data_IF_230267618751
#
_entry.id   IF_230267618751
#
_cell.length_a   1.000
_cell.length_b   1.000
_cell.length_c   1.000
_cell.angle_alpha   90.00
_cell.angle_beta   90.00
_cell.angle_gamma   90.00
#
_symmetry.space_group_name_H-M   'P 1'
#
loop_
_entity.id
_entity.type
_entity.pdbx_description
1 polymer ?
#
# COMPACT_ATOMS: atom_id res chain seq x y z
N UNK A 1 -92.24 16.02 22.74
CA UNK A 1 -91.54 14.75 22.95
C UNK A 1 -90.31 15.34 21.94
N UNK A 2 -89.34 15.99 22.18
CA UNK A 2 -88.79 16.89 21.14
C UNK A 2 -86.64 15.75 21.66
N UNK A 3 -86.72 14.99 19.93
CA UNK A 3 -85.27 14.30 20.27
C UNK A 3 -83.93 14.87 20.53
N UNK A 4 -83.20 14.03 21.19
CA UNK A 4 -81.69 14.59 21.54
C UNK A 4 -81.12 14.43 20.15
N UNK A 5 -80.27 14.99 19.30
CA UNK A 5 -79.28 14.25 18.38
C UNK A 5 -77.57 14.50 19.28
N UNK A 6 -77.32 13.20 19.36
CA UNK A 6 -76.07 12.87 19.85
C UNK A 6 -74.82 13.00 18.85
N UNK A 7 -74.06 14.33 19.03
CA UNK A 7 -72.75 14.77 17.94
C UNK A 7 -71.49 13.83 18.27
N UNK A 8 -71.24 12.96 17.17
CA UNK A 8 -70.15 12.17 17.62
C UNK A 8 -68.57 12.56 16.94
N UNK A 9 -67.69 13.27 17.45
CA UNK A 9 -66.62 14.11 17.53
C UNK A 9 -65.54 12.85 16.99
N UNK A 10 -65.15 12.79 15.21
CA UNK A 10 -64.03 11.72 15.42
C UNK A 10 -62.70 12.48 15.57
N UNK A 11 -61.75 11.93 16.60
CA UNK A 11 -60.43 11.98 16.92
C UNK A 11 -60.08 11.56 15.10
N UNK A 12 -58.87 12.11 14.99
CA UNK A 12 -58.16 11.88 13.57
C UNK A 12 -56.85 11.66 14.36
N UNK A 13 -56.04 10.51 14.93
CA UNK A 13 -54.92 10.55 14.86
C UNK A 13 -53.95 10.40 13.92
N UNK A 14 -53.44 11.33 13.56
CA UNK A 14 -51.80 11.54 12.49
C UNK A 14 -51.30 10.45 12.90
N UNK A 15 -51.04 9.72 12.69
CA UNK A 15 -49.29 8.64 12.58
C UNK A 15 -48.72 8.89 11.78
N UNK A 16 -46.95 9.15 12.29
CA UNK A 16 -46.18 9.64 11.49
C UNK A 16 -45.82 8.24 10.73
N UNK A 17 -45.72 8.71 9.41
CA UNK A 17 -45.01 8.18 8.23
C UNK A 17 -43.68 7.53 8.77
N UNK A 18 -43.15 6.43 9.21
CA UNK A 18 -41.77 5.76 9.78
C UNK A 18 -41.85 5.80 7.68
N UNK A 19 -41.07 6.76 7.02
CA UNK A 19 -40.31 6.66 5.79
C UNK A 19 -39.13 5.54 6.33
N UNK A 20 -38.70 4.42 6.27
CA UNK A 20 -37.36 3.47 6.10
C UNK A 20 -36.61 3.89 5.10
N UNK A 21 -35.43 4.28 5.16
CA UNK A 21 -34.19 4.46 4.27
C UNK A 21 -34.31 2.94 3.97
N UNK A 22 -34.29 2.51 2.26
CA UNK A 22 -33.92 1.56 2.13
C UNK A 22 -33.46 1.29 0.72
N UNK A 23 -32.44 0.66 1.04
CA UNK A 23 -31.24 0.80 -0.65
C UNK A 23 -32.28 0.45 -1.94
N UNK A 24 -32.66 0.76 -2.19
CA UNK A 24 -33.26 1.07 -3.78
C UNK A 24 -32.82 1.59 -4.67
N UNK A 25 -31.37 2.55 -4.87
CA UNK A 25 -30.46 2.56 -6.10
C UNK A 25 -30.58 1.78 -7.27
N UNK A 26 -31.68 1.61 -7.96
CA UNK A 26 -31.97 1.37 -9.28
C UNK A 26 -30.70 1.95 -10.35
N UNK A 27 -29.74 1.18 -10.16
CA UNK A 27 -28.64 1.94 -11.31
C UNK A 27 -28.82 1.76 -12.17
N UNK A 28 -29.34 3.13 -12.93
CA UNK A 28 -30.53 3.39 -14.39
C UNK A 28 -28.67 3.32 -15.15
N UNK A 29 -28.22 2.92 -15.78
CA UNK A 29 -27.26 2.41 -16.67
C UNK A 29 -27.57 3.42 -17.74
N UNK A 30 -26.84 4.66 -17.80
CA UNK A 30 -27.08 5.56 -18.87
C UNK A 30 -26.36 5.45 -19.89
N UNK A 31 -26.84 4.48 -20.97
CA UNK A 31 -27.06 4.58 -22.34
C UNK A 31 -26.66 6.25 -22.95
N UNK A 32 -25.30 6.26 -23.11
CA UNK A 32 -24.84 7.64 -23.97
C UNK A 32 -25.26 7.05 -25.09
N UNK A 33 -26.03 8.28 -25.60
CA UNK A 33 -26.37 8.24 -27.45
C UNK A 33 -25.64 8.54 -28.08
N UNK A 34 -24.64 7.73 -29.03
CA UNK A 34 -23.69 8.29 -30.34
C UNK A 34 -24.33 9.18 -31.33
N UNK A 35 -24.16 10.34 -30.69
CA UNK A 35 -24.20 11.34 -32.08
C UNK A 35 -23.60 11.39 -33.35
N UNK A 36 -24.70 11.13 -34.05
CA UNK A 36 -23.80 10.77 -35.29
C UNK A 36 -23.91 12.61 -36.20
N UNK A 37 -22.59 12.76 -36.14
CA UNK A 37 -22.17 13.94 -37.26
C UNK A 37 -21.74 14.05 -38.20
N UNK A 38 -23.12 14.25 -39.11
CA UNK A 38 -22.71 14.42 -40.71
C UNK A 38 -22.05 15.29 -41.10
N UNK A 39 -20.84 15.14 -41.55
CA UNK A 39 -19.85 16.08 -41.95
C UNK A 39 -19.60 16.52 -43.68
N UNK A 40 -20.67 16.88 -44.45
CA UNK A 40 -20.35 17.55 -46.09
C UNK A 40 -18.75 17.53 -46.60
N UNK A 41 -18.63 16.46 -47.44
CA UNK A 41 -17.53 16.82 -48.07
C UNK A 41 -18.06 18.08 -49.31
N UNK A 42 -16.74 18.75 -49.27
CA UNK A 42 -16.47 19.53 -50.18
C UNK A 42 -15.51 19.13 -51.36
N UNK A 43 -16.22 18.76 -52.88
CA UNK A 43 -15.33 18.27 -54.07
C UNK A 43 -14.16 19.57 -53.96
N UNK A 44 -12.89 18.97 -54.77
CA UNK A 44 -12.04 19.07 -55.85
C UNK A 44 -10.89 18.80 -55.95
N UNK A 45 -10.27 18.95 -57.32
CA UNK A 45 -9.79 17.44 -57.49
C UNK A 45 -7.86 17.43 -57.55
N UNK A 46 -7.29 16.43 -58.16
CA UNK A 46 -6.54 16.27 -58.98
C UNK A 46 -5.18 15.32 -57.92
N UNK A 47 -4.19 14.61 -57.84
CA UNK A 47 -3.80 14.16 -59.32
C UNK A 47 -3.25 12.25 -59.43
N UNK A 48 -3.89 11.75 -60.05
CA UNK A 48 -3.59 10.31 -60.62
C UNK A 48 -1.77 9.73 -60.53
N UNK A 49 -1.37 8.75 -60.08
CA UNK A 49 -0.46 7.89 -60.12
C UNK A 49 -1.13 6.47 -59.64
N UNK A 50 -1.17 5.54 -60.80
CA UNK A 50 -1.32 4.19 -60.73
C UNK A 50 0.05 3.61 -60.46
N UNK A 51 0.01 2.62 -59.58
CA UNK A 51 0.89 1.31 -60.38
C UNK A 51 -0.26 -0.20 -59.60
N UNK A 52 -0.54 -0.76 -60.39
CA UNK A 52 -1.09 -1.96 -60.20
C UNK A 52 -0.76 -3.10 -59.54
N UNK A 53 -1.31 -4.50 -59.15
CA UNK A 53 -0.98 -5.64 -59.59
C UNK A 53 -0.51 -6.49 -58.41
N UNK A 54 -0.79 -7.61 -58.36
CA UNK A 54 -1.87 -8.41 -57.00
C UNK A 54 -0.55 -9.77 -56.47
N UNK A 55 -1.71 -10.16 -55.34
CA UNK A 55 -1.34 -11.10 -54.87
C UNK A 55 -2.15 -11.68 -53.76
N UNK A 56 -3.17 -12.77 -54.24
CA UNK A 56 -4.45 -13.80 -53.94
C UNK A 56 -3.64 -14.60 -52.92
N UNK A 57 -3.86 -15.45 -51.84
CA UNK A 57 -4.50 -16.44 -51.73
C UNK A 57 -4.85 -16.17 -49.59
N UNK A 58 -6.24 -16.22 -49.20
CA UNK A 58 -7.09 -17.38 -49.11
C UNK A 58 -6.45 -18.86 -48.22
N UNK A 59 -6.88 -19.08 -47.08
CA UNK A 59 -6.55 -20.48 -46.24
C UNK A 59 -6.99 -20.43 -44.93
N UNK A 60 -8.52 -20.27 -44.51
CA UNK A 60 -8.71 -20.82 -43.18
C UNK A 60 -9.18 -22.69 -44.04
N UNK A 61 -9.50 -23.34 -42.66
CA UNK A 61 -10.29 -23.90 -41.80
C UNK A 61 -9.69 -24.75 -40.80
N UNK A 62 -10.47 -23.99 -39.68
CA UNK A 62 -11.35 -25.09 -38.47
C UNK A 62 -10.12 -25.92 -36.92
N UNK A 63 -10.62 -25.41 -35.89
CA UNK A 63 -11.22 -26.38 -35.06
C UNK A 63 -10.18 -27.45 -34.41
N UNK A 64 -10.35 -27.31 -32.70
CA UNK A 64 -10.59 -28.55 -32.02
C UNK A 64 -10.50 -28.35 -30.96
N UNK A 65 -11.20 -28.36 -29.86
CA UNK A 65 -11.30 -27.47 -28.53
C UNK A 65 -11.25 -28.97 -28.37
N UNK A 66 -10.88 -29.60 -26.58
CA UNK A 66 -11.86 -30.99 -25.78
C UNK A 66 -11.99 -29.89 -24.58
N UNK A 67 -13.59 -29.89 -24.10
CA UNK A 67 -13.70 -29.82 -22.81
C UNK A 67 -13.81 -31.01 -22.51
N UNK A 68 -13.01 -30.67 -21.02
CA UNK A 68 -13.13 -31.78 -19.61
C UNK A 68 -13.63 -31.33 -18.35
N UNK A 69 -14.88 -31.81 -18.54
CA UNK A 69 -16.14 -32.04 -17.14
C UNK A 69 -15.49 -32.94 -16.39
N UNK A 70 -15.23 -32.26 -15.12
CA UNK A 70 -15.38 -33.01 -13.78
C UNK A 70 -15.75 -32.18 -12.60
N UNK A 71 -16.47 -32.20 -11.93
CA UNK A 71 -17.63 -33.32 -11.31
C UNK A 71 -17.45 -33.60 -10.18
N UNK A 72 -17.85 -33.17 -9.20
CA UNK A 72 -18.04 -33.51 -7.72
C UNK A 72 -17.13 -33.95 -6.48
N UNK A 73 -18.21 -32.77 -5.62
CA UNK A 73 -18.12 -33.31 -4.55
C UNK A 73 -17.47 -32.82 -3.30
N UNK A 74 -17.81 -32.02 -2.56
CA UNK A 74 -17.47 -31.91 -0.84
C UNK A 74 -18.05 -32.60 -0.35
N UNK A 75 -17.12 -33.26 0.56
CA UNK A 75 -17.43 -33.85 1.92
C UNK A 75 -16.63 -33.58 3.18
N UNK A 76 -17.31 -32.72 3.53
CA UNK A 76 -16.98 -32.79 5.22
C UNK A 76 -17.25 -33.70 5.97
N UNK A 77 -16.05 -33.95 7.01
CA UNK A 77 -15.75 -34.44 8.08
C UNK A 77 -15.26 -34.31 9.43
N UNK A 78 -16.24 -33.51 10.40
CA UNK A 78 -15.62 -33.37 11.40
C UNK A 78 -14.96 -34.78 12.19
N UNK A 79 -14.02 -34.20 13.53
CA UNK A 79 -14.28 -35.18 14.39
C UNK A 79 -14.43 -34.43 15.48
N UNK A 80 -15.44 -34.80 16.14
CA UNK A 80 -15.56 -34.35 18.01
C UNK A 80 -14.50 -34.91 18.76
N UNK A 81 -14.15 -34.15 19.42
CA UNK A 81 -13.90 -34.71 21.12
C UNK A 81 -12.75 -35.73 21.44
N UNK A 82 -12.22 -35.05 22.01
CA UNK A 82 -11.78 -36.15 23.66
C UNK A 82 -11.08 -35.20 24.42
N UNK A 83 -11.47 -34.10 24.86
CA UNK A 83 -10.59 -34.22 26.44
C UNK A 83 -10.38 -34.33 26.97
N UNK A 84 -8.55 -34.59 27.68
CA UNK A 84 -8.46 -35.38 28.83
C UNK A 84 -7.59 -34.19 29.76
N UNK A 85 -8.70 -34.04 30.52
CA UNK A 85 -8.01 -33.09 32.06
C UNK A 85 -7.30 -34.25 33.45
N UNK A 86 -6.20 -34.07 33.27
CA UNK A 86 -5.28 -34.60 34.46
C UNK A 86 -4.55 -33.46 35.12
N UNK A 87 -5.50 -33.58 36.32
CA UNK A 87 -5.14 -33.16 37.44
C UNK A 87 -3.59 -33.52 38.17
N UNK A 88 -2.47 -32.55 38.12
CA UNK A 88 -1.33 -33.44 39.22
C UNK A 88 -1.04 -32.19 40.41
N UNK A 89 -1.16 -32.73 41.59
CA UNK A 89 -1.08 -32.05 42.81
C UNK A 89 -0.26 -31.41 43.15
N UNK A 90 -0.17 -30.25 44.46
CA UNK A 90 1.02 -29.67 44.91
C UNK A 90 1.52 -30.23 46.02
N UNK A 91 2.98 -29.40 45.98
CA UNK A 91 3.99 -29.89 46.93
C UNK A 91 4.39 -28.42 47.02
N UNK A 92 4.21 -28.12 48.16
CA UNK A 92 4.57 -26.70 49.17
C UNK A 92 6.19 -27.57 49.40
N UNK A 93 7.12 -26.51 49.31
CA UNK A 93 7.91 -25.97 50.10
C UNK A 93 8.91 -25.14 50.30
N UNK A 94 9.03 -24.19 51.25
CA UNK A 94 9.73 -23.13 51.66
C UNK A 94 10.63 -23.17 51.70
N UNK A 95 11.67 -22.54 51.53
CA UNK A 95 12.95 -21.55 52.90
C UNK A 95 13.06 -20.23 52.16
N UNK A 96 13.37 -19.37 53.16
CA UNK A 96 13.30 -18.41 53.43
C UNK A 96 14.73 -17.73 52.98
N UNK A 97 15.46 -16.96 52.30
CA UNK A 97 16.80 -15.72 53.15
C UNK A 97 16.70 -14.16 52.06
N UNK A 98 16.79 -12.95 52.87
CA UNK A 98 16.93 -12.07 52.49
C UNK A 98 18.13 -11.70 52.26
N UNK A 99 18.68 -10.47 51.10
CA UNK A 99 19.08 -9.63 50.94
C UNK A 99 19.38 -8.85 50.41
N UNK A 100 19.03 -7.43 51.26
CA UNK A 100 18.62 -6.27 50.38
C UNK A 100 20.10 -5.85 49.69
N UNK A 101 19.93 -5.19 48.90
CA UNK A 101 21.18 -4.87 47.77
C UNK A 101 20.65 -3.85 46.70
N UNK A 102 21.01 -2.22 46.63
CA UNK A 102 20.46 -1.15 46.37
C UNK A 102 20.64 -1.53 45.10
N UNK A 103 19.62 -0.87 44.52
CA UNK A 103 19.51 -1.15 42.69
C UNK A 103 19.47 0.32 42.27
N UNK A 104 20.78 0.57 42.29
CA UNK A 104 21.16 1.73 41.59
C UNK A 104 20.40 1.62 40.03
N UNK A 105 19.52 2.98 39.04
CA UNK A 105 19.01 2.91 37.63
C UNK A 105 19.88 2.18 36.66
N UNK A 106 19.26 1.21 36.34
CA UNK A 106 19.53 0.08 35.42
C UNK A 106 19.97 0.78 33.92
N UNK A 107 21.32 0.63 33.71
CA UNK A 107 21.74 0.63 32.22
C UNK A 107 21.30 -1.12 32.02
N UNK A 108 20.88 -1.31 30.91
CA UNK A 108 21.17 -2.91 29.85
C UNK A 108 22.34 -3.10 30.22
N UNK A 109 22.48 -4.80 30.78
CA UNK A 109 23.70 -5.24 30.93
C UNK A 109 24.34 -5.18 29.47
N UNK A 110 25.72 -4.89 29.07
CA UNK A 110 26.07 -5.27 27.98
C UNK A 110 26.07 -6.75 27.77
N UNK A 111 25.86 -6.53 26.34
CA UNK A 111 25.61 -7.78 25.63
C UNK A 111 26.95 -8.17 25.01
N UNK A 112 27.56 -9.06 25.03
CA UNK A 112 29.19 -9.68 25.03
C UNK A 112 28.59 -11.04 23.44
N UNK A 113 27.49 -10.62 22.63
CA UNK A 113 26.79 -11.67 21.75
C UNK A 113 26.62 -11.37 20.23
N UNK A 114 26.97 -10.23 20.03
CA UNK A 114 27.27 -9.04 18.50
C UNK A 114 28.64 -8.95 18.63
N UNK A 115 29.25 -9.04 17.09
CA UNK A 115 30.15 -8.97 16.91
C UNK A 115 31.29 -7.75 16.93
N UNK A 116 30.89 -6.63 17.51
CA UNK A 116 31.68 -5.60 17.24
C UNK A 116 32.29 -5.44 18.98
N UNK A 117 32.00 -5.84 19.64
CA UNK A 117 33.15 -5.76 21.20
C UNK A 117 32.29 -6.31 22.29
N UNK A 118 32.69 -7.83 23.08
CA UNK A 118 32.38 -7.49 24.27
C UNK A 118 32.77 -6.63 25.28
N UNK A 119 31.54 -5.82 25.71
CA UNK A 119 31.43 -4.47 26.90
C UNK A 119 31.67 -5.45 28.42
N UNK A 120 31.16 -6.64 28.42
CA UNK A 120 31.45 -7.54 29.75
C UNK A 120 32.82 -8.00 30.30
N UNK A 121 33.72 -7.56 31.14
CA UNK A 121 35.30 -7.24 31.50
C UNK A 121 35.19 -8.94 32.08
N UNK A 122 34.26 -9.69 32.58
CA UNK A 122 33.84 -10.57 32.63
C UNK A 122 33.77 -11.80 32.09
N UNK A 123 33.15 -11.83 31.38
CA UNK A 123 33.01 -12.85 30.11
C UNK A 123 33.53 -12.80 28.92
N UNK A 124 34.29 -11.29 28.58
CA UNK A 124 35.76 -11.36 27.64
C UNK A 124 36.89 -11.80 28.91
N UNK A 125 37.44 -11.54 29.55
CA UNK A 125 38.52 -12.33 30.62
C UNK A 125 38.10 -13.59 30.56
N UNK A 126 36.86 -14.71 30.42
CA UNK A 126 36.75 -15.13 30.63
C UNK A 126 36.93 -16.70 29.36
N UNK A 127 36.94 -16.17 28.06
CA UNK A 127 37.40 -16.16 26.86
C UNK A 127 38.21 -16.30 26.47
N UNK A 128 39.35 -15.44 27.28
CA UNK A 128 40.34 -15.05 27.04
C UNK A 128 41.34 -15.55 27.40
N UNK A 129 40.55 -16.79 28.43
CA UNK A 129 41.90 -17.45 28.79
C UNK A 129 41.96 -19.10 28.18
N UNK A 130 41.38 -18.95 27.47
CA UNK A 130 41.08 -20.08 26.27
C UNK A 130 41.16 -19.46 25.08
N UNK A 131 41.36 -18.61 24.45
CA UNK A 131 41.61 -18.10 23.34
C UNK A 131 41.69 -16.40 23.39
N UNK A 132 43.17 -16.05 23.17
CA UNK A 132 43.80 -14.87 23.35
C UNK A 132 43.29 -14.14 22.47
N UNK A 133 42.70 -14.60 20.92
CA UNK A 133 42.77 -14.17 19.89
C UNK A 133 41.55 -12.93 20.23
N UNK A 134 40.46 -13.88 20.50
CA UNK A 134 39.03 -12.54 21.00
C UNK A 134 38.99 -11.62 21.61
N UNK A 135 40.47 -11.18 22.55
CA UNK A 135 40.43 -9.84 23.22
C UNK A 135 42.23 -8.79 22.82
N UNK A 136 42.47 -9.25 21.39
CA UNK A 136 43.34 -8.68 20.74
C UNK A 136 42.94 -8.02 19.71
N UNK A 137 41.42 -8.50 19.03
CA UNK A 137 41.25 -8.51 17.80
C UNK A 137 39.52 -8.07 17.53
N UNK A 138 38.98 -7.80 16.50
CA UNK A 138 37.66 -7.75 17.12
C UNK A 138 36.83 -9.54 17.04
N UNK A 139 36.02 -8.81 17.98
CA UNK A 139 35.11 -10.25 18.33
C UNK A 139 34.45 -10.65 17.43
N UNK A 140 34.79 -12.38 17.34
CA UNK A 140 33.92 -13.22 16.18
C UNK A 140 32.72 -14.22 16.41
N UNK A 141 32.35 -14.81 15.58
CA UNK A 141 31.56 -15.47 16.19
C UNK A 141 32.14 -16.68 16.77
N UNK A 142 33.10 -16.89 16.84
CA UNK A 142 34.14 -17.91 17.14
C UNK A 142 34.37 -17.76 18.93
N UNK A 143 34.90 -16.40 18.92
CA UNK A 143 34.26 -16.13 20.22
C UNK A 143 32.72 -15.75 21.27
N UNK A 144 32.47 -15.62 20.49
CA UNK A 144 30.52 -15.79 21.03
C UNK A 144 30.47 -17.17 21.51
N UNK A 145 30.43 -18.05 20.57
CA UNK A 145 30.59 -19.76 20.94
C UNK A 145 31.50 -20.12 22.12
N UNK A 146 32.57 -19.87 22.10
CA UNK A 146 32.95 -19.95 23.56
C UNK A 146 32.69 -19.63 24.55
N UNK A 147 32.16 -18.66 24.61
CA UNK A 147 31.30 -17.76 25.95
C UNK A 147 30.04 -18.79 26.48
N UNK A 148 29.13 -19.48 25.42
CA UNK A 148 28.55 -20.53 25.92
C UNK A 148 29.14 -21.84 26.13
N UNK A 149 30.28 -22.28 25.13
CA UNK A 149 30.83 -24.28 25.50
C UNK A 149 31.68 -23.78 26.98
N UNK A 150 32.11 -22.22 27.19
CA UNK A 150 32.96 -22.42 28.60
C UNK A 150 31.90 -21.79 29.28
N UNK A 151 30.66 -21.66 29.78
CA UNK A 151 29.66 -21.16 30.30
C UNK A 151 30.31 -20.03 31.53
N UNK A 152 30.74 -18.94 30.09
CA UNK A 152 31.04 -17.89 31.06
C UNK A 152 30.65 -16.68 30.97
N UNK A 153 29.20 -16.94 30.24
CA UNK A 153 27.42 -16.36 30.12
C UNK A 153 26.71 -17.02 29.29
N UNK A 154 25.84 -16.45 29.06
CA UNK A 154 24.40 -16.76 27.86
C UNK A 154 24.25 -16.19 27.21
N UNK A 155 24.81 -16.56 26.20
CA UNK A 155 23.99 -15.52 24.54
C UNK A 155 22.44 -16.01 24.41
N UNK A 156 21.71 -15.19 24.40
CA UNK A 156 20.40 -15.55 23.52
C UNK A 156 20.84 -16.20 22.81
N UNK A 157 20.28 -16.87 21.74
CA UNK A 157 20.27 -17.51 20.43
C UNK A 157 19.82 -15.90 19.47
N UNK A 158 20.57 -16.22 18.54
CA UNK A 158 20.41 -15.19 17.54
C UNK A 158 18.82 -15.52 17.05
N UNK A 159 17.99 -14.35 16.47
CA UNK A 159 17.10 -14.63 16.33
C UNK A 159 16.26 -15.54 15.24
N UNK A 160 15.99 -16.36 15.07
CA UNK A 160 15.45 -17.46 13.94
C UNK A 160 15.06 -16.68 12.82
N UNK A 161 15.16 -16.63 11.60
CA UNK A 161 15.35 -16.21 10.85
C UNK A 161 13.86 -15.97 9.71
N UNK A 162 13.48 -15.66 8.86
CA UNK A 162 11.98 -16.38 8.37
C UNK A 162 12.54 -17.09 7.77
N UNK A 163 11.62 -18.20 7.39
CA UNK A 163 12.26 -19.25 6.57
C UNK A 163 12.62 -19.23 5.41
N UNK A 164 11.78 -18.23 4.83
CA UNK A 164 11.98 -17.73 3.53
C UNK A 164 13.20 -16.80 3.09
N UNK A 165 14.12 -16.65 4.16
CA UNK A 165 15.15 -15.86 4.07
C UNK A 165 17.02 -16.56 4.94
N UNK A 166 17.38 -16.28 4.20
CA UNK A 166 18.97 -17.04 4.60
C UNK A 166 19.13 -16.22 6.22
N UNK A 167 19.36 -16.95 7.10
CA UNK A 167 19.51 -16.66 8.66
C UNK A 167 20.68 -17.26 8.75
N UNK A 168 21.36 -16.36 9.57
CA UNK A 168 22.80 -16.81 10.15
C UNK A 168 22.70 -17.37 11.74
N UNK A 169 21.69 -18.12 12.12
CA UNK A 169 21.60 -19.00 12.88
C UNK A 169 20.61 -20.70 12.25
N UNK A 170 21.18 -21.38 12.94
CA UNK A 170 20.38 -22.62 12.89
C UNK A 170 18.61 -22.49 12.51
N UNK A 171 17.58 -23.35 11.85
CA UNK A 171 16.27 -23.25 12.00
C UNK A 171 15.54 -22.02 11.35
N UNK A 172 14.63 -21.93 11.23
CA UNK A 172 13.64 -20.55 11.14
C UNK A 172 12.57 -20.27 12.04
N UNK A 173 11.48 -19.38 11.59
CA UNK A 173 10.57 -19.13 12.57
C UNK A 173 9.17 -19.67 12.62
N UNK A 174 9.14 -20.64 11.62
CA UNK A 174 8.04 -21.77 11.09
C UNK A 174 8.63 -22.84 11.71
N UNK A 175 8.00 -23.22 13.19
CA UNK A 175 8.25 -24.77 13.64
C UNK A 175 7.94 -26.08 12.50
N UNK A 176 6.91 -25.81 11.92
CA UNK A 176 6.44 -27.05 11.04
C UNK A 176 7.08 -26.73 9.56
N UNK A 177 7.66 -25.90 8.90
CA UNK A 177 8.38 -25.80 7.81
C UNK A 177 9.94 -25.99 8.15
N UNK A 178 10.62 -25.72 9.37
CA UNK A 178 11.73 -26.06 10.10
C UNK A 178 11.76 -27.46 10.33
N UNK A 179 10.89 -27.90 10.97
CA UNK A 179 10.33 -29.44 11.39
C UNK A 179 11.13 -30.26 10.04
N UNK A 180 10.38 -29.65 8.81
CA UNK A 180 10.09 -31.33 7.74
C UNK A 180 11.46 -30.47 7.50
N UNK A 181 11.66 -29.28 7.22
CA UNK A 181 13.57 -29.36 6.15
C UNK A 181 14.36 -30.23 7.10
N UNK A 182 14.17 -29.58 8.62
CA UNK A 182 15.25 -30.63 9.68
C UNK A 182 15.27 -32.05 9.12
N UNK A 183 14.01 -32.83 9.28
CA UNK A 183 14.06 -34.32 8.79
C UNK A 183 14.47 -34.57 7.68
N UNK A 184 14.71 -33.72 6.74
CA UNK A 184 15.12 -34.48 5.08
C UNK A 184 16.34 -34.00 5.08
N UNK A 185 16.71 -32.84 5.54
CA UNK A 185 18.29 -32.52 5.38
C UNK A 185 18.49 -31.92 6.89
N UNK A 186 19.13 -32.33 7.98
CA UNK A 186 19.87 -32.06 9.20
C UNK A 186 21.13 -31.19 9.08
N UNK A 187 21.63 -31.23 8.41
CA UNK A 187 22.33 -29.38 8.42
C UNK A 187 21.52 -28.33 8.25
N UNK A 188 20.72 -28.09 8.19
CA UNK A 188 19.89 -26.91 8.49
C UNK A 188 19.80 -26.41 9.41
N UNK A 189 19.21 -28.17 10.45
CA UNK A 189 18.79 -27.11 11.98
C UNK A 189 20.62 -27.01 12.84
N UNK A 190 21.73 -27.49 12.37
CA UNK A 190 22.90 -27.92 13.10
C UNK A 190 23.88 -26.74 12.23
N UNK A 191 23.42 -26.15 11.47
CA UNK A 191 24.12 -25.00 10.51
C UNK A 191 23.65 -23.99 11.12
N UNK A 192 24.34 -23.34 9.56
CA UNK A 192 23.29 -21.44 9.19
C UNK A 192 22.43 -22.50 8.28
N UNK A 193 21.06 -21.72 8.05
CA UNK A 193 19.74 -21.38 7.70
C UNK A 193 20.17 -21.28 6.23
N UNK A 194 21.16 -21.09 5.52
CA UNK A 194 21.43 -21.03 3.85
C UNK A 194 20.37 -21.29 2.63
N UNK A 195 20.84 -20.90 1.68
CA UNK A 195 19.65 -20.66 0.03
C UNK A 195 19.36 -21.70 0.14
N UNK A 196 20.37 -22.90 0.27
CA UNK A 196 20.06 -24.55 0.22
C UNK A 196 18.84 -24.89 1.12
N UNK A 197 18.53 -24.32 2.32
CA UNK A 197 17.53 -24.68 3.16
C UNK A 197 16.51 -23.81 2.67
N UNK A 198 16.39 -22.36 2.52
CA UNK A 198 15.33 -21.76 1.74
C UNK A 198 15.20 -22.95 0.41
N UNK A 199 15.83 -23.14 -0.30
CA UNK A 199 15.29 -23.44 -1.68
C UNK A 199 14.51 -25.36 -1.27
N UNK A 200 15.23 -25.76 -0.18
CA UNK A 200 14.92 -26.89 0.21
C UNK A 200 13.29 -26.78 0.65
N UNK A 201 12.86 -25.65 0.70
CA UNK A 201 11.57 -25.74 1.12
C UNK A 201 10.31 -25.84 0.51
N UNK A 202 10.73 -25.60 -1.02
CA UNK A 202 9.79 -25.56 -2.28
C UNK A 202 10.19 -26.99 -2.99
N UNK A 203 11.40 -27.81 -2.65
CA UNK A 203 11.72 -28.65 -3.41
C UNK A 203 11.27 -29.97 -2.77
N UNK A 204 11.34 -29.94 -1.14
CA UNK A 204 10.99 -31.00 -0.10
C UNK A 204 9.66 -31.15 -0.30
N UNK A 205 8.40 -29.96 -0.62
CA UNK A 205 7.22 -29.75 -0.30
C UNK A 205 7.03 -29.67 1.33
N UNK A 206 7.89 -28.75 1.95
CA UNK A 206 7.91 -28.60 3.21
C UNK A 206 7.04 -27.69 3.48
N UNK A 207 6.54 -26.24 2.69
CA UNK A 207 6.33 -25.04 2.57
C UNK A 207 6.16 -24.96 1.25
N UNK A 208 5.63 -23.03 1.21
CA UNK A 208 6.03 -22.09 -0.47
C UNK A 208 6.46 -21.55 0.38
N UNK A 209 7.66 -21.32 -0.16
CA UNK A 209 8.15 -19.54 -0.48
C UNK A 209 8.18 -18.81 -1.14
N UNK A 210 7.14 -18.19 -1.25
CA UNK A 210 6.50 -17.58 -1.87
C UNK A 210 7.62 -16.40 -3.01
N UNK A 211 7.62 -16.44 -4.05
CA UNK A 211 8.37 -16.25 -4.60
C UNK A 211 8.13 -14.21 -4.29
N UNK A 212 8.95 -13.76 -3.71
CA UNK A 212 8.74 -12.21 -3.36
C UNK A 212 7.93 -11.63 -4.86
N UNK A 213 7.15 -10.93 -4.19
CA UNK A 213 6.02 -10.19 -5.11
C UNK A 213 6.58 -9.30 -6.21
N UNK A 214 6.28 -9.81 -7.44
CA UNK A 214 6.87 -9.53 -8.53
C UNK A 214 6.42 -7.18 -7.92
N UNK A 215 7.36 -6.58 -8.05
CA UNK A 215 7.51 -4.87 -8.34
C UNK A 215 6.92 -4.40 -9.78
N UNK A 216 6.04 -3.51 -9.75
CA UNK A 216 6.00 -2.66 -10.84
C UNK A 216 7.06 -2.81 -12.18
N UNK A 217 6.79 -2.95 -13.11
CA UNK A 217 7.79 -3.17 -14.67
C UNK A 217 8.49 -1.64 -14.66
N UNK A 218 8.14 -0.86 -14.17
CA UNK A 218 8.78 0.75 -14.44
C UNK A 218 9.40 1.70 -12.87
N UNK A 219 9.43 0.60 -12.29
CA UNK A 219 10.21 1.28 -10.94
C UNK A 219 11.44 -0.45 -10.63
N UNK A 220 12.45 0.01 -10.28
CA UNK A 220 13.37 -0.93 -10.11
C UNK A 220 12.89 -1.74 -8.47
N UNK A 221 12.80 -2.62 -8.38
CA UNK A 221 12.92 -3.46 -7.46
C UNK A 221 13.66 -4.86 -7.11
N UNK A 222 13.71 -5.56 -5.90
CA UNK A 222 15.02 -6.23 -5.16
C UNK A 222 14.18 -7.74 -6.05
N UNK A 223 13.13 -8.58 -6.27
CA UNK A 223 12.66 -9.04 -7.07
C UNK A 223 12.84 -9.37 -8.72
N UNK A 224 13.17 -10.71 -9.15
CA UNK A 224 13.47 -10.77 -10.39
C UNK A 224 11.71 -10.44 -11.50
N UNK A 225 11.97 -10.22 -12.68
CA UNK A 225 10.55 -10.06 -13.44
C UNK A 225 9.70 -8.88 -12.92
N UNK A 226 9.06 -8.78 -12.95
CA UNK A 226 7.44 -7.36 -13.08
C UNK A 226 6.61 -7.79 -12.80
N UNK A 227 5.08 -6.88 -12.83
CA UNK A 227 4.20 -7.65 -12.56
C UNK A 227 3.45 -7.53 -13.85
N UNK A 228 3.82 -7.05 -14.91
CA UNK A 228 3.34 -7.49 -16.31
C UNK A 228 3.66 -8.86 -16.89
N UNK A 229 3.35 -9.80 -17.09
CA UNK A 229 3.68 -10.83 -17.56
C UNK A 229 3.88 -10.62 -18.92
N UNK A 230 3.87 -9.64 -19.69
CA UNK A 230 4.01 -9.22 -21.73
C UNK A 230 5.29 -8.79 -21.30
N UNK A 231 5.26 -7.48 -20.60
CA UNK A 231 6.84 -6.85 -20.18
C UNK A 231 7.72 -7.72 -19.71
N UNK A 232 7.63 -8.41 -18.75
CA UNK A 232 8.21 -8.87 -18.24
C UNK A 232 9.30 -10.15 -19.09
N UNK A 233 8.26 -11.13 -20.28
CA UNK A 233 8.48 -11.66 -20.82
C UNK A 233 9.53 -11.49 -21.70
N UNK A 234 9.34 -10.00 -22.45
CA UNK A 234 9.85 -9.12 -23.57
C UNK A 234 11.35 -8.88 -22.79
N UNK A 235 11.37 -8.69 -21.34
CA UNK A 235 12.67 -8.16 -21.38
C UNK A 235 13.63 -9.19 -20.76
N UNK A 236 12.93 -10.33 -20.08
CA UNK A 236 13.94 -11.54 -19.88
C UNK A 236 14.33 -12.33 -21.43
N UNK A 237 13.57 -12.02 -22.23
CA UNK A 237 14.27 -12.59 -23.52
C UNK A 237 15.24 -12.17 -24.06
N UNK A 238 15.32 -10.50 -23.78
CA UNK A 238 16.97 -9.37 -24.04
C UNK A 238 17.49 -9.53 -22.95
N UNK A 239 16.96 -9.72 -21.86
CA UNK A 239 18.03 -9.49 -20.74
C UNK A 239 17.64 -9.96 -19.52
N UNK A 240 18.02 -11.84 -19.80
CA UNK A 240 17.43 -13.14 -18.63
C UNK A 240 18.23 -12.33 -16.85
N UNK A 241 19.17 -11.86 -17.33
CA UNK A 241 19.21 -11.48 -15.71
C UNK A 241 18.22 -10.40 -14.76
N UNK A 242 17.79 -9.52 -16.07
CA UNK A 242 16.45 -9.24 -14.98
C UNK A 242 15.12 -10.10 -14.64
N UNK A 243 15.57 -11.17 -14.55
CA UNK A 243 14.54 -11.85 -14.05
C UNK A 243 15.03 -12.75 -13.46
N UNK A 244 16.62 -12.94 -13.34
CA UNK A 244 16.99 -14.22 -12.27
C UNK A 244 16.49 -13.41 -10.70
N UNK A 245 17.42 -12.25 -10.52
CA UNK A 245 17.87 -11.84 -9.18
C UNK A 245 16.96 -10.62 -8.85
N UNK A 246 17.32 -9.48 -9.59
CA UNK A 246 16.39 -7.96 -9.28
C UNK A 246 16.17 -7.05 -10.95
N UNK A 247 15.40 -6.67 -10.41
CA UNK A 247 14.69 -6.00 -11.45
C UNK A 247 15.51 -4.31 -11.27
N UNK A 248 16.24 -4.66 -12.22
CA UNK A 248 17.19 -3.05 -11.87
C UNK A 248 16.99 -1.69 -12.86
N UNK A 249 17.52 -0.41 -12.21
CA UNK A 249 17.28 0.78 -13.33
C UNK A 249 17.38 0.30 -14.88
N UNK A 250 18.55 -0.98 -14.73
CA UNK A 250 18.53 -1.12 -16.31
C UNK A 250 17.78 -2.24 -17.34
N UNK A 251 17.02 -2.71 -16.02
CA UNK A 251 15.68 -3.61 -16.47
C UNK A 251 14.30 -2.09 -17.04
N UNK A 252 14.37 -1.78 -16.03
CA UNK A 252 13.27 -0.80 -16.28
C UNK A 252 13.72 0.41 -17.49
N UNK A 253 14.82 1.12 -17.48
CA UNK A 253 15.30 1.74 -18.97
C UNK A 253 14.98 0.50 -20.59
N UNK A 254 15.36 -0.69 -19.93
CA UNK A 254 14.99 -1.87 -20.88
C UNK A 254 13.99 -1.81 -21.78
N UNK A 255 12.73 -1.56 -20.82
CA UNK A 255 11.45 -1.37 -20.95
C UNK A 255 11.01 -0.36 -22.13
N UNK A 256 11.26 0.25 -22.39
CA UNK A 256 11.21 1.21 -22.96
C UNK A 256 12.11 1.52 -24.17
N UNK A 257 13.03 1.16 -24.19
CA UNK A 257 14.50 0.74 -25.15
C UNK A 257 14.33 0.01 -26.23
N UNK A 258 13.47 -1.12 -25.59
CA UNK A 258 13.40 -2.23 -26.34
C UNK A 258 12.34 -2.44 -26.91
N UNK A 259 11.28 -1.63 -26.47
CA UNK A 259 9.82 -0.92 -26.82
C UNK A 259 8.75 -2.49 -26.27
N UNK A 260 9.19 -3.19 -24.71
CA UNK A 260 9.00 -3.70 -24.54
C UNK A 260 7.28 -4.06 -23.42
N UNK A 261 7.32 -2.40 -23.00
CA UNK A 261 6.65 -1.94 -22.59
C UNK A 261 6.89 -0.03 -23.28
N UNK A 262 5.92 0.92 -21.68
CA UNK A 262 5.93 1.80 -22.03
C UNK A 262 6.20 2.11 -20.54
N UNK A 263 7.74 2.87 -19.63
CA UNK A 263 7.71 3.19 -18.73
C UNK A 263 7.78 4.62 -19.15
N UNK A 264 7.13 5.55 -19.63
CA UNK A 264 6.82 7.19 -19.76
C UNK A 264 6.68 6.78 -18.21
N UNK A 265 7.23 7.72 -17.01
CA UNK A 265 7.23 8.68 -16.45
C UNK A 265 6.00 9.85 -16.92
N UNK A 266 4.63 9.11 -16.76
CA UNK A 266 3.57 10.39 -16.86
C UNK A 266 4.06 11.28 -16.53
N UNK A 267 4.47 12.25 -17.17
CA UNK A 267 5.19 13.31 -16.87
C UNK A 267 4.11 14.39 -15.71
N UNK A 268 4.02 14.30 -14.94
CA UNK A 268 3.48 15.07 -13.86
C UNK A 268 2.98 16.72 -14.41
N UNK A 269 1.77 17.10 -13.43
CA UNK A 269 1.86 18.35 -14.59
C UNK A 269 2.75 19.57 -13.49
N UNK A 270 2.63 20.27 -14.58
CA UNK A 270 3.88 21.04 -14.55
C UNK A 270 4.05 21.95 -13.19
N UNK A 271 2.56 22.38 -12.79
CA UNK A 271 2.59 22.79 -11.01
C UNK A 271 2.74 21.49 -10.30
N UNK A 272 3.15 20.65 -10.20
CA UNK A 272 3.68 19.74 -9.74
C UNK A 272 5.34 19.33 -8.93
N UNK A 273 5.78 19.58 -8.14
CA UNK A 273 7.09 18.83 -7.82
C UNK A 273 6.78 17.26 -8.23
N UNK A 274 7.86 16.94 -8.71
CA UNK A 274 7.99 15.41 -9.32
C UNK A 274 9.55 14.83 -9.47
N UNK A 275 9.54 13.38 -9.55
CA UNK A 275 11.05 13.16 -9.07
C UNK A 275 11.36 12.50 -10.42
N UNK A 276 10.95 12.97 -11.32
CA UNK A 276 11.23 13.18 -12.95
C UNK A 276 11.16 13.99 -13.52
N UNK A 277 12.32 13.80 -14.53
CA UNK A 277 12.82 15.46 -15.37
C UNK A 277 11.32 15.45 -16.34
N UNK A 278 11.05 16.85 -16.87
CA UNK A 278 10.31 17.66 -17.80
C UNK A 278 8.66 17.32 -16.78
N UNK A 279 7.43 17.99 -17.63
CA UNK A 279 6.61 18.47 -16.82
C UNK A 279 5.09 17.97 -17.95
N UNK A 280 3.84 17.78 -17.61
CA UNK A 280 3.11 16.94 -18.95
C UNK A 280 2.74 18.14 -20.23
N UNK A 281 2.84 19.26 -19.54
CA UNK A 281 2.65 20.24 -20.67
C UNK A 281 4.05 20.80 -21.54
N UNK A 282 4.00 20.26 -22.71
CA UNK A 282 5.55 20.80 -23.54
C UNK A 282 5.57 22.25 -23.52
N UNK A 283 4.64 22.64 -23.51
CA UNK A 283 4.66 24.04 -23.90
C UNK A 283 5.78 24.87 -22.73
N UNK A 284 4.87 24.47 -21.54
CA UNK A 284 5.39 25.35 -20.46
C UNK A 284 6.92 24.22 -20.27
N UNK A 285 7.05 22.73 -20.03
CA UNK A 285 8.50 22.31 -19.98
C UNK A 285 9.60 22.62 -20.75
N UNK A 286 9.66 22.91 -21.99
CA UNK A 286 9.93 23.80 -22.72
C UNK A 286 10.58 25.23 -22.86
N UNK A 287 9.54 25.86 -22.01
CA UNK A 287 9.75 27.14 -21.89
C UNK A 287 10.57 27.29 -20.58
N UNK A 288 10.60 26.20 -19.70
CA UNK A 288 11.14 26.65 -18.24
C UNK A 288 12.86 25.39 -17.99
N UNK A 289 12.59 24.78 -19.29
CA UNK A 289 14.08 24.51 -19.80
C UNK A 289 14.86 24.84 -20.65
N UNK A 290 14.68 26.18 -21.10
CA UNK A 290 14.62 27.06 -21.85
C UNK A 290 15.76 28.09 -20.72
N UNK A 291 15.54 28.38 -19.69
CA UNK A 291 15.71 28.89 -18.59
C UNK A 291 16.52 27.90 -17.59
N UNK A 292 16.30 26.62 -17.61
CA UNK A 292 17.25 25.95 -16.79
C UNK A 292 16.97 24.43 -16.98
N UNK A 293 18.00 23.91 -17.74
CA UNK A 293 18.42 22.73 -18.50
C UNK A 293 18.03 21.69 -16.78
N UNK A 294 17.86 21.82 -16.07
CA UNK A 294 18.18 21.11 -14.74
C UNK A 294 16.87 19.65 -14.57
N UNK A 295 15.70 21.04 -14.66
CA UNK A 295 14.33 20.58 -14.84
C UNK A 295 13.55 19.86 -15.63
N UNK A 296 14.73 19.54 -17.12
CA UNK A 296 14.88 19.01 -17.91
C UNK A 296 15.54 17.34 -18.14
N UNK A 297 16.57 17.36 -17.61
CA UNK A 297 18.01 16.64 -18.08
C UNK A 297 17.76 16.10 -16.62
N UNK A 298 17.86 16.28 -15.23
CA UNK A 298 17.26 15.93 -14.00
C UNK A 298 16.29 15.50 -13.37
N UNK A 299 15.46 16.64 -13.10
CA UNK A 299 14.26 16.64 -12.05
C UNK A 299 13.47 17.79 -12.10
N UNK A 300 12.05 17.68 -12.41
CA UNK A 300 11.61 18.51 -12.40
C UNK A 300 11.28 18.79 -10.60
N UNK A 301 11.62 19.83 -10.17
CA UNK A 301 11.29 20.01 -8.78
C UNK A 301 10.47 21.25 -7.84
N UNK A 302 10.42 21.45 -7.19
CA UNK A 302 9.82 22.88 -6.64
C UNK A 302 10.15 24.23 -6.99
N UNK A 303 11.95 24.09 -7.37
CA UNK A 303 12.19 25.22 -7.91
C UNK A 303 12.06 25.48 -9.67
N UNK A 304 11.66 23.72 -10.47
CA UNK A 304 10.81 23.75 -11.64
C UNK A 304 9.69 24.05 -11.73
N UNK A 305 9.00 24.27 -10.48
CA UNK A 305 7.67 24.40 -10.66
C UNK A 305 7.45 25.98 -10.02
N UNK A 306 7.91 26.63 -9.69
CA UNK A 306 7.95 28.20 -8.86
C UNK A 306 8.79 29.07 -10.41
N UNK A 307 9.41 28.33 -11.24
CA UNK A 307 9.81 29.15 -12.65
C UNK A 307 8.54 29.12 -13.44
N UNK A 308 8.09 28.18 -13.38
CA UNK A 308 6.48 28.30 -14.19
C UNK A 308 6.06 29.43 -14.07
N UNK A 309 5.52 30.56 -13.18
CA UNK A 309 4.83 31.97 -13.04
C UNK A 309 6.43 32.51 -13.10
N UNK A 310 7.04 32.53 -12.42
CA UNK A 310 8.19 33.37 -12.33
C UNK A 310 8.92 33.71 -13.57
N UNK A 311 8.91 33.42 -14.63
CA UNK A 311 8.95 32.66 -15.95
C UNK A 311 7.74 33.31 -17.12
N UNK A 312 6.49 33.69 -16.47
CA UNK A 312 5.31 33.22 -17.30
C UNK A 312 5.37 32.16 -18.36
N UNK A 313 5.96 31.36 -17.87
CA UNK A 313 5.46 29.85 -18.87
C UNK A 313 4.50 29.60 -18.63
N UNK A 314 3.87 29.49 -17.72
CA UNK A 314 2.24 28.83 -17.58
C UNK A 314 1.59 29.68 -15.98
N UNK A 315 0.75 29.45 -15.73
CA UNK A 315 0.06 30.10 -14.18
C UNK A 315 -0.37 28.41 -13.32
N UNK A 316 0.11 28.31 -12.38
CA UNK A 316 0.23 27.56 -11.29
C UNK A 316 -1.09 28.22 -10.32
N UNK A 317 -1.69 28.67 -10.44
CA UNK A 317 -3.10 28.36 -9.72
C UNK A 317 -3.10 26.97 -9.47
N UNK A 318 -2.61 26.69 -8.03
CA UNK A 318 -3.06 25.76 -7.11
C UNK A 318 -4.99 25.59 -7.67
N UNK A 319 -5.25 24.70 -8.10
CA UNK A 319 -6.66 24.18 -8.13
C UNK A 319 -7.97 24.29 -7.15
N UNK A 320 -8.43 25.13 -6.84
CA UNK A 320 -9.26 25.07 -5.43
C UNK A 320 -9.81 23.89 -4.91
N UNK A 321 -8.78 23.81 -4.11
CA UNK A 321 -9.11 22.26 -2.84
C UNK A 321 -10.53 22.19 -2.40
N UNK A 322 -10.34 20.97 -1.94
CA UNK A 322 -11.83 20.54 -1.16
C UNK A 322 -11.86 21.98 -0.10
N UNK A 323 -13.62 22.65 0.24
CA UNK A 323 -12.98 23.50 0.96
C UNK A 323 -13.24 23.13 2.28
N UNK A 324 -13.81 22.01 2.53
CA UNK A 324 -13.39 21.38 4.01
C UNK A 324 -11.71 21.29 4.45
N UNK A 325 -11.02 20.95 3.97
CA UNK A 325 -9.92 20.90 3.69
C UNK A 325 -8.52 22.05 3.30
N UNK A 326 -7.40 22.29 4.01
CA UNK A 326 -6.36 23.22 3.69
C UNK A 326 -6.12 23.29 2.02
N UNK A 327 -6.78 23.98 1.58
CA UNK A 327 -5.79 23.73 -0.02
C UNK A 327 -4.38 24.73 -0.23
N UNK A 328 -3.71 24.18 -1.01
CA UNK A 328 -2.75 25.41 -1.74
C UNK A 328 -2.50 26.21 -2.48
N UNK A 329 -4.14 26.76 -3.00
CA UNK A 329 -4.10 28.26 -3.56
C UNK A 329 -5.46 28.89 -2.81
N UNK A 330 -5.48 30.23 -2.92
CA UNK A 330 -6.67 30.68 -2.61
C UNK A 330 -8.10 29.91 -3.04
N UNK A 331 -9.18 29.92 -2.15
CA UNK A 331 -10.46 29.57 -2.34
C UNK A 331 -10.88 28.47 -2.24
N UNK A 332 -11.24 27.76 -2.70
CA UNK A 332 -12.12 26.05 -2.69
C UNK A 332 -12.71 25.99 -3.82
N UNK A 333 -13.03 25.02 -4.37
CA UNK A 333 -13.62 24.16 -5.49
C UNK A 333 -15.30 24.78 -5.58
N UNK A 334 -15.52 24.77 -4.39
CA UNK A 334 -17.34 25.35 -4.37
C UNK A 334 -17.26 26.67 -4.28
N UNK A 335 -17.32 27.24 -5.38
CA UNK A 335 -17.57 28.96 -5.57
C UNK A 335 -18.60 29.38 -4.39
N UNK A 336 -19.77 28.68 -3.84
CA UNK A 336 -20.47 29.34 -3.25
C UNK A 336 -20.31 29.20 -2.05
N UNK A 337 -19.74 28.28 -1.44
CA UNK A 337 -19.22 28.05 0.13
C UNK A 337 -17.39 29.11 0.06
N UNK A 338 -16.67 28.99 -1.20
CA UNK A 338 -15.82 29.89 -1.13
C UNK A 338 -16.08 31.69 -0.73
N UNK A 339 -17.35 31.93 -1.59
CA UNK A 339 -17.90 33.10 -1.95
C UNK A 339 -18.45 33.64 -0.31
N UNK A 340 -18.99 33.01 0.18
CA UNK A 340 -19.95 33.21 1.64
C UNK A 340 -18.25 32.97 2.73
N UNK A 341 -17.25 32.19 2.73
CA UNK A 341 -16.28 32.49 3.39
C UNK A 341 -15.60 33.72 3.10
N UNK A 342 -15.30 34.37 1.84
CA UNK A 342 -14.42 35.09 1.60
C UNK A 342 -15.08 36.73 2.45
N UNK A 343 -16.27 36.50 2.31
CA UNK A 343 -17.17 37.80 2.84
C UNK A 343 -16.80 37.89 4.03
N UNK A 344 -16.18 36.69 4.96
CA UNK A 344 -16.12 37.01 6.43
C UNK A 344 -14.80 37.36 6.79
N UNK A 345 -13.98 36.01 6.03
CA UNK A 345 -11.89 36.60 6.14
C UNK A 345 -11.78 36.30 4.40
N UNK A 346 -11.63 37.86 3.74
CA UNK A 346 -10.70 37.92 2.66
C UNK A 346 -9.90 37.44 2.28
N UNK A 347 -8.56 36.92 3.47
CA UNK A 347 -7.57 36.51 2.86
C UNK A 347 -7.21 35.26 2.50
N UNK A 348 -8.84 34.10 3.19
CA UNK A 348 -9.08 33.17 2.25
C UNK A 348 -9.11 32.87 0.59
N UNK A 349 -9.37 34.16 0.00
CA UNK A 349 -9.36 34.02 -1.14
C UNK A 349 -8.05 34.96 -1.83
N UNK A 350 -7.31 35.60 -0.82
CA UNK A 350 -6.78 36.49 -1.72
C UNK A 350 -5.34 35.52 -1.56
N UNK A 351 -4.73 35.14 -0.20
CA UNK A 351 -3.49 34.06 -0.05
C UNK A 351 -4.10 32.76 -0.33
N UNK A 352 -4.24 32.07 0.71
CA UNK A 352 -4.10 30.48 1.01
C UNK A 352 -5.58 30.15 1.87
N UNK A 353 -5.88 29.35 0.72
CA UNK A 353 -7.12 27.83 2.18
C UNK A 353 -6.48 27.42 3.10
N UNK A 354 -5.93 27.95 4.03
CA UNK A 354 -5.34 27.08 5.60
C UNK A 354 -6.57 26.43 5.96
N UNK A 355 -6.41 25.93 7.13
CA UNK A 355 -6.77 25.45 8.04
C UNK A 355 -8.05 25.93 9.01
N UNK A 356 -7.75 27.70 8.80
CA UNK A 356 -8.28 28.42 9.64
C UNK A 356 -9.86 28.56 8.61
N UNK A 357 -9.59 28.88 7.21
CA UNK A 357 -10.67 28.66 6.32
C UNK A 357 -11.57 28.11 5.97
N UNK A 358 -10.94 26.67 6.12
CA UNK A 358 -11.76 25.12 6.37
C UNK A 358 -12.12 25.30 7.60
N UNK A 359 -12.10 25.98 8.56
CA UNK A 359 -12.70 25.90 9.96
C UNK A 359 -13.98 27.01 10.05
N UNK A 360 -13.87 27.66 9.26
CA UNK A 360 -14.91 28.77 8.92
C UNK A 360 -16.09 28.42 8.38
N UNK A 361 -15.98 27.09 7.37
CA UNK A 361 -17.56 26.83 6.57
C UNK A 361 -18.68 26.45 7.47
N UNK A 362 -18.43 25.75 8.49
CA UNK A 362 -19.44 25.18 9.20
C UNK A 362 -20.18 26.38 9.91
N UNK A 363 -18.93 27.19 10.81
CA UNK A 363 -19.47 28.42 11.93
C UNK A 363 -20.24 29.26 11.51
N UNK A 364 -20.01 29.17 10.07
CA UNK A 364 -20.46 30.58 9.36
C UNK A 364 -21.93 30.02 8.73
N UNK A 365 -22.15 28.66 8.45
CA UNK A 365 -22.74 28.01 7.66
C UNK A 365 -22.98 28.06 6.14
N UNK A 366 -21.76 28.68 5.87
CA UNK A 366 -21.52 28.29 4.13
C UNK A 366 -21.24 27.39 3.78
N UNK A 367 -21.54 26.08 4.59
CA UNK A 367 -21.44 24.41 3.56
C UNK A 367 -21.26 23.51 4.99
N UNK A 368 -21.33 22.21 5.26
CA UNK A 368 -21.04 21.14 5.75
C UNK A 368 -19.83 20.70 5.69
N UNK A 369 -18.88 20.84 6.94
CA UNK A 369 -17.41 19.84 6.38
C UNK A 369 -17.22 18.65 7.32
N UNK A 370 -18.44 17.49 7.13
CA UNK A 370 -19.07 15.87 7.93
C UNK A 370 -19.23 15.47 6.45
N UNK A 371 -18.12 15.53 5.09
CA UNK A 371 -18.90 14.68 4.37
C UNK A 371 -18.24 13.49 3.73
N UNK A 372 -17.49 13.40 4.52
CA UNK A 372 -17.35 11.01 4.56
C UNK A 372 -17.25 11.13 6.29
N UNK A 373 -18.25 10.98 7.03
CA UNK A 373 -18.12 10.11 8.32
C UNK A 373 -17.15 8.91 8.21
N UNK A 374 -16.05 9.34 8.87
CA UNK A 374 -14.98 8.33 9.25
C UNK A 374 -15.50 6.64 9.49
N UNK A 375 -16.90 6.94 10.05
CA UNK A 375 -18.07 5.71 10.23
C UNK A 375 -18.78 5.01 9.50
N UNK A 376 -19.01 3.83 9.40
CA UNK A 376 -20.10 3.01 8.57
C UNK A 376 -21.37 3.42 8.88
N UNK A 377 -22.56 3.82 8.15
CA UNK A 377 -23.83 4.01 8.33
C UNK A 377 -24.49 3.16 9.03
N UNK A 378 -23.72 1.72 9.31
CA UNK A 378 -24.78 1.22 9.86
C UNK A 378 -24.01 0.80 11.62
N UNK A 379 -22.97 1.55 11.48
CA UNK A 379 -21.93 1.25 12.98
C UNK A 379 -22.20 2.49 14.03
N UNK A 380 -22.30 2.18 15.14
CA UNK A 380 -22.58 3.46 15.73
C UNK A 380 -21.16 4.42 15.55
N UNK A 381 -21.21 5.78 15.66
CA UNK A 381 -19.79 6.62 15.46
C UNK A 381 -20.15 8.09 16.37
N UNK A 382 -19.04 8.69 16.88
CA UNK A 382 -19.19 9.45 17.76
C UNK A 382 -19.12 10.96 16.10
N UNK A 383 -19.05 10.70 15.33
CA UNK A 383 -18.98 11.76 14.36
C UNK A 383 -20.57 11.99 13.78
N UNK A 384 -20.85 13.38 13.07
CA UNK A 384 -22.40 13.37 12.24
C UNK A 384 -21.89 12.93 10.97
N UNK A 385 -23.49 12.05 10.44
CA UNK A 385 -23.18 11.85 8.76
C UNK A 385 -22.41 10.54 8.68
N UNK A 386 -22.27 9.48 8.02
CA UNK A 386 -21.56 8.85 7.73
C UNK A 386 -20.97 8.58 6.48
N UNK A 387 -20.39 7.39 5.63
CA UNK A 387 -19.52 7.30 4.72
C UNK A 387 -20.17 7.29 3.11
N UNK A 388 -21.61 6.57 3.45
CA UNK A 388 -22.43 6.89 1.98
C UNK A 388 -23.50 8.05 2.36
N UNK A 389 -23.17 9.21 1.32
CA UNK A 389 -24.02 10.33 1.01
C UNK A 389 -25.59 10.30 1.25
N UNK A 390 -25.69 8.94 0.69
CA UNK A 390 -26.96 9.16 0.25
C UNK A 390 -28.24 8.47 1.90
N UNK A 391 -27.51 8.00 2.46
CA UNK A 391 -27.88 7.10 3.29
C UNK A 391 -28.03 8.06 4.57
N UNK A 392 -26.59 8.85 5.02
CA UNK A 392 -26.13 9.87 5.38
C UNK A 392 -27.40 11.13 5.36
N UNK A 393 -27.63 11.69 4.11
CA UNK A 393 -28.72 12.85 4.07
C UNK A 393 -30.57 12.16 4.06
N UNK A 394 -30.69 11.07 4.08
CA UNK A 394 -31.55 10.08 4.98
C UNK A 394 -32.00 10.10 5.88
N UNK A 395 -30.86 9.99 6.94
CA UNK A 395 -30.90 9.74 8.29
C UNK A 395 -30.88 11.27 8.73
N UNK A 396 -30.12 11.96 7.87
CA UNK A 396 -30.12 13.13 8.19
C UNK A 396 -31.91 14.48 8.44
N UNK A 397 -32.19 14.05 7.56
CA UNK A 397 -33.89 14.64 6.67
C UNK A 397 -34.69 13.80 8.29
N UNK A 398 -34.11 13.16 8.77
CA UNK A 398 -34.89 12.00 9.79
C UNK A 398 -34.59 12.79 11.27
N UNK A 399 -33.46 12.78 11.56
CA UNK A 399 -33.13 13.24 12.90
C UNK A 399 -32.05 14.04 12.67
N UNK A 400 -31.99 15.55 12.47
CA UNK A 400 -31.08 16.84 12.29
C UNK A 400 -29.99 16.77 13.56
N UNK A 401 -29.83 15.85 14.59
CA UNK A 401 -28.71 15.56 15.49
C UNK A 401 -27.80 14.51 15.23
N UNK A 402 -28.60 13.61 13.94
CA UNK A 402 -27.56 12.59 12.96
C UNK A 402 -26.52 13.38 12.03
N UNK A 403 -26.97 15.16 11.72
CA UNK A 403 -25.79 15.80 11.34
C UNK A 403 -25.03 17.03 11.88
#
# INVERSE_FOLDING_TARGET
MRSLASLTLALVASSPLLFACSDDVASTDSLSPSSSSSGSATTEPGTTTTTSDPGTSTGEPTSTAPTTTLGSTTSTTDPATTATTASTTETTGETSSGSTGESTTGEPPAVCCEPTLCADPAISACVCTVDASCCEGPWTSECVALVTALGCGSCPPPPEAECCEVGVGPGCTDDAIETCVCAQQPDCCSGVWGAECVAAIDTLGCGVCEEPPKGECCEAHRSGGCVDAGVESCVCTLAPECCADAWTEACVALVDQAGCGICEVEQGACCMAQNGPGCSEPEVETCVCAQDPFCCAQQWDITCVEKVELLGCGVCQAEPGDCCLPGEGPGCVDAEVQACVCDVAPSCCQEQWSDACAALVEPLGCGMCGGQGEGACCEPHDTPSCEDAAIAECVCAQDAFCC
#
